data_IF_406483231882
#
_entry.id   IF_406483231882
#
_cell.length_a   1.000
_cell.length_b   1.000
_cell.length_c   1.000
_cell.angle_alpha   90.00
_cell.angle_beta   90.00
_cell.angle_gamma   90.00
#
_symmetry.space_group_name_H-M   'P 1'
#
loop_
_entity.id
_entity.type
_entity.pdbx_description
1 polymer ?
#
# COMPACT_ATOMS: atom_id res chain seq x y z
N UNK A 1 30.82 14.39 7.75
CA UNK A 1 29.52 13.06 7.72
C UNK A 1 28.51 12.92 8.71
N UNK A 2 27.37 13.64 7.75
CA UNK A 2 26.00 14.07 8.36
C UNK A 2 25.49 12.65 8.62
N UNK A 3 25.04 12.12 9.91
CA UNK A 3 24.12 11.02 10.46
C UNK A 3 22.79 10.78 10.07
N UNK A 4 22.53 11.05 8.55
CA UNK A 4 21.14 10.74 8.77
C UNK A 4 20.85 9.32 8.43
N UNK A 5 20.59 9.22 10.39
CA UNK A 5 19.95 7.90 10.79
C UNK A 5 18.35 8.57 10.49
N UNK A 6 17.60 8.23 9.32
CA UNK A 6 16.50 8.18 8.91
C UNK A 6 16.45 6.77 9.42
N UNK A 7 14.97 5.97 9.75
CA UNK A 7 14.57 4.86 10.11
C UNK A 7 14.79 3.47 9.27
N UNK A 8 16.10 3.29 9.07
CA UNK A 8 16.49 2.24 8.01
C UNK A 8 15.96 1.06 9.03
N UNK A 9 14.72 0.86 8.55
CA UNK A 9 14.46 -0.80 8.85
C UNK A 9 14.90 -1.57 7.15
N UNK A 10 16.05 -1.76 7.46
CA UNK A 10 16.69 -2.54 6.48
C UNK A 10 16.33 -3.86 6.05
N UNK A 11 15.08 -4.03 4.62
CA UNK A 11 14.38 -5.25 4.29
C UNK A 11 13.21 -4.99 4.61
N UNK A 12 12.44 -4.00 4.96
CA UNK A 12 10.81 -3.97 4.85
C UNK A 12 10.85 -4.20 3.09
N UNK A 13 10.33 -4.63 2.77
CA UNK A 13 9.38 -4.81 0.97
C UNK A 13 7.91 -4.16 1.57
N UNK A 14 7.52 -3.94 0.24
CA UNK A 14 6.36 -3.66 0.21
C UNK A 14 5.83 -4.61 -1.26
N UNK A 15 4.71 -5.09 -1.17
CA UNK A 15 3.70 -5.46 -2.42
C UNK A 15 2.44 -4.94 -2.52
N UNK A 16 2.30 -4.03 -3.87
CA UNK A 16 1.02 -3.30 -4.01
C UNK A 16 0.23 -4.02 -4.81
N UNK A 17 -1.13 -4.05 -4.84
CA UNK A 17 -1.77 -4.78 -5.26
C UNK A 17 -3.00 -3.70 -5.82
N UNK A 18 -3.32 -3.55 -7.63
CA UNK A 18 -4.49 -2.68 -7.69
C UNK A 18 -5.37 -3.44 -8.77
N UNK A 19 -6.94 -3.11 -8.49
CA UNK A 19 -7.62 -3.27 -9.59
C UNK A 19 -8.40 -2.02 -9.63
N UNK A 20 -8.57 -1.41 -10.74
CA UNK A 20 -9.61 -0.56 -11.61
C UNK A 20 -10.95 -1.17 -12.09
N UNK A 21 -11.66 -0.87 -12.11
CA UNK A 21 -12.86 -0.65 -12.60
C UNK A 21 -13.64 0.68 -13.41
N UNK A 22 -13.64 0.66 -14.40
CA UNK A 22 -14.34 1.82 -14.74
C UNK A 22 -15.70 1.50 -15.95
N UNK A 23 -17.24 2.01 -15.27
CA UNK A 23 -18.30 1.93 -16.19
C UNK A 23 -18.50 3.00 -16.48
N UNK A 24 -18.73 2.96 -17.39
CA UNK A 24 -19.19 3.91 -18.37
C UNK A 24 -19.10 5.80 -18.54
N UNK A 25 -17.76 5.66 -17.93
CA UNK A 25 -16.95 7.11 -16.78
C UNK A 25 -18.15 7.76 -16.04
N UNK A 26 -18.81 7.15 -16.07
CA UNK A 26 -19.82 7.66 -14.93
C UNK A 26 -19.47 7.05 -13.13
N UNK A 27 -19.40 6.03 -13.47
CA UNK A 27 -18.48 5.08 -12.63
C UNK A 27 -17.27 4.72 -11.89
N UNK A 28 -16.22 5.10 -11.37
CA UNK A 28 -15.17 5.19 -11.41
C UNK A 28 -14.62 4.32 -9.63
N UNK A 29 -14.36 2.84 -10.22
CA UNK A 29 -13.93 1.89 -8.66
C UNK A 29 -12.45 1.86 -8.82
N UNK A 30 -11.60 1.39 -7.53
CA UNK A 30 -10.55 1.64 -7.40
C UNK A 30 -10.25 1.18 -5.95
N UNK A 31 -9.59 -0.17 -6.15
CA UNK A 31 -9.43 -1.13 -5.06
C UNK A 31 -7.69 -0.91 -5.04
N UNK A 32 -7.12 -0.88 -3.98
CA UNK A 32 -5.61 -1.15 -3.94
C UNK A 32 -5.31 -1.70 -2.33
N UNK A 33 -4.51 -2.40 -2.39
CA UNK A 33 -3.85 -3.59 -1.26
C UNK A 33 -2.84 -3.47 -1.33
N UNK A 34 -2.07 -3.17 0.10
CA UNK A 34 -0.69 -3.28 -0.14
C UNK A 34 -0.18 -3.93 1.34
N UNK A 35 0.77 -4.84 1.22
CA UNK A 35 1.10 -5.56 1.82
C UNK A 35 2.54 -5.82 1.89
N UNK A 36 3.08 -5.71 2.98
CA UNK A 36 4.65 -5.24 3.85
C UNK A 36 4.97 -6.33 4.52
N UNK A 37 6.13 -7.27 3.33
CA UNK A 37 6.54 -8.40 3.76
C UNK A 37 8.39 -8.23 3.95
N UNK A 38 8.84 -9.00 4.58
CA UNK A 38 10.04 -8.66 5.26
C UNK A 38 10.66 -8.53 6.83
N UNK A 39 11.80 -8.17 7.05
CA UNK A 39 12.28 -7.81 8.75
C UNK A 39 12.61 -9.14 9.66
N UNK A 40 12.58 -10.01 8.87
CA UNK A 40 12.49 -11.66 9.90
C UNK A 40 11.18 -11.79 11.12
N UNK A 41 11.78 -12.68 12.02
CA UNK A 41 10.67 -12.92 12.72
C UNK A 41 10.50 -11.97 13.82
N UNK A 42 10.64 -10.74 13.56
CA UNK A 42 10.46 -9.49 15.11
C UNK A 42 9.90 -8.25 14.14
N UNK A 43 9.13 -8.84 12.66
CA UNK A 43 8.69 -7.26 12.34
C UNK A 43 7.18 -7.61 12.82
N UNK A 44 6.65 -6.62 14.07
CA UNK A 44 5.74 -6.22 14.18
C UNK A 44 4.78 -5.62 13.30
N UNK A 45 5.36 -4.94 12.34
CA UNK A 45 5.05 -4.19 11.31
C UNK A 45 4.41 -4.91 10.35
N UNK A 46 4.65 -6.01 9.97
CA UNK A 46 3.91 -7.15 8.88
C UNK A 46 2.33 -7.27 9.17
N UNK A 47 1.51 -6.98 10.58
CA UNK A 47 0.15 -6.79 10.78
C UNK A 47 -0.44 -6.06 10.07
N UNK A 48 0.32 -4.64 9.12
CA UNK A 48 -0.15 -3.99 8.91
C UNK A 48 -0.12 -3.70 7.16
N UNK A 49 -1.20 -4.35 7.11
CA UNK A 49 -1.76 -4.28 5.64
C UNK A 49 -2.87 -3.01 5.58
N UNK A 50 -2.70 -1.87 4.38
CA UNK A 50 -3.14 -1.11 3.98
C UNK A 50 -3.83 -1.17 2.85
N UNK A 51 -5.53 -1.64 3.22
CA UNK A 51 -6.45 -1.50 2.27
C UNK A 51 -7.11 0.03 1.87
N UNK A 52 -7.33 0.64 0.85
CA UNK A 52 -7.58 1.52 0.14
C UNK A 52 -8.67 1.42 -1.15
N UNK A 53 -9.83 1.68 -0.68
CA UNK A 53 -10.99 1.46 -1.57
C UNK A 53 -11.44 3.35 -2.30
N UNK A 54 -11.32 3.50 -3.28
CA UNK A 54 -11.93 4.72 -3.92
C UNK A 54 -12.90 4.54 -4.93
N UNK A 55 -14.16 5.44 -4.66
CA UNK A 55 -15.31 5.36 -5.63
C UNK A 55 -16.00 6.50 -6.35
N UNK A 56 -15.85 6.74 -7.77
CA UNK A 56 -16.11 8.34 -7.72
C UNK A 56 -17.37 7.60 -8.58
N UNK A 57 -17.93 8.93 -8.51
CA UNK A 57 -19.58 9.01 -9.21
C UNK A 57 -19.44 10.27 -9.75
N UNK A 58 -19.47 10.73 -11.17
CA UNK A 58 -19.99 11.50 -11.92
C UNK A 58 -21.39 11.39 -12.73
N UNK A 59 -21.52 12.80 -12.46
CA UNK A 59 -22.91 12.86 -13.07
C UNK A 59 -22.49 14.18 -14.02
#
# INVERSE_FOLDING_TARGET
MSPVGGPFLERRKAVTFGLGANYLSSWTADLSYTNYFGAGAYNRINDRDFISCNVKYSF
#
